data_IF_973551277080
#
_entry.id   IF_973551277080
#
_cell.length_a   1.000
_cell.length_b   1.000
_cell.length_c   1.000
_cell.angle_alpha   90.00
_cell.angle_beta   90.00
_cell.angle_gamma   90.00
#
_symmetry.space_group_name_H-M   'P 1'
#
loop_
_entity.id
_entity.type
_entity.pdbx_description
1 polymer ?
#
# COMPACT_ATOMS: atom_id res chain seq x y z
N UNK A 1 1.26 -13.98 -9.08
CA UNK A 1 2.40 -14.22 -9.98
C UNK A 1 4.21 -13.80 -9.71
N UNK A 2 4.61 -14.42 -10.17
CA UNK A 2 6.24 -14.20 -9.93
C UNK A 2 6.29 -12.65 -10.65
N UNK A 3 7.46 -11.82 -10.45
CA UNK A 3 7.78 -10.83 -11.05
C UNK A 3 8.81 -11.40 -11.64
N UNK A 4 8.39 -10.64 -12.69
CA UNK A 4 9.68 -11.13 -14.01
C UNK A 4 10.92 -11.17 -13.86
N UNK A 5 12.16 -11.50 -13.60
CA UNK A 5 13.58 -11.31 -13.25
C UNK A 5 14.22 -10.58 -14.16
N UNK A 6 13.82 -10.23 -15.39
CA UNK A 6 14.16 -9.27 -16.17
C UNK A 6 13.20 -7.54 -15.83
N UNK A 7 12.75 -8.00 -15.31
CA UNK A 7 11.78 -6.38 -14.73
C UNK A 7 12.34 -6.54 -13.21
N UNK A 8 13.11 -7.00 -12.47
CA UNK A 8 13.80 -6.82 -11.38
C UNK A 8 15.41 -6.22 -11.96
N UNK A 9 16.05 -6.47 -12.32
CA UNK A 9 16.98 -6.09 -12.99
C UNK A 9 17.31 -4.82 -13.19
N UNK A 10 16.04 -4.93 -14.58
CA UNK A 10 15.99 -2.79 -15.27
C UNK A 10 16.01 -2.25 -13.88
N UNK A 11 14.82 -2.53 -13.05
CA UNK A 11 14.51 -1.09 -12.26
C UNK A 11 15.58 -1.46 -11.49
N UNK A 12 15.99 -2.26 -10.10
CA UNK A 12 17.20 -2.35 -9.73
C UNK A 12 18.74 -1.90 -10.26
N UNK A 13 19.15 -1.88 -11.66
CA UNK A 13 20.12 -1.38 -11.97
C UNK A 13 19.49 0.19 -12.07
N UNK A 14 18.29 0.65 -12.16
CA UNK A 14 17.92 1.76 -12.07
C UNK A 14 17.84 2.64 -10.38
N UNK A 15 17.51 1.85 -9.41
CA UNK A 15 17.35 2.40 -8.40
C UNK A 15 16.28 2.41 -8.39
N UNK A 16 15.39 2.04 -8.93
CA UNK A 16 14.09 1.41 -8.38
C UNK A 16 13.44 0.17 -7.95
N UNK A 17 12.73 0.51 -6.44
CA UNK A 17 11.95 -0.90 -5.89
C UNK A 17 11.19 -1.73 -6.25
N UNK A 18 10.69 -2.81 -6.50
CA UNK A 18 9.77 -3.63 -7.05
C UNK A 18 9.03 -4.45 -5.63
N UNK A 19 8.00 -4.22 -5.70
CA UNK A 19 6.97 -4.66 -5.06
C UNK A 19 6.12 -5.71 -5.79
N UNK A 20 5.22 -6.97 -5.48
CA UNK A 20 4.12 -7.52 -6.25
C UNK A 20 3.24 -6.97 -5.41
N UNK A 21 1.45 -7.07 -5.76
CA UNK A 21 0.47 -6.59 -5.32
C UNK A 21 -0.36 -7.60 -5.25
N UNK A 22 -1.24 -7.59 -4.22
CA UNK A 22 -2.61 -9.05 -4.29
C UNK A 22 -3.66 -7.67 -4.21
N UNK A 23 -4.67 -7.79 -5.63
CA UNK A 23 -5.77 -7.36 -5.72
C UNK A 23 -6.67 -7.84 -4.94
N UNK A 24 -7.43 -7.38 -3.83
CA UNK A 24 -8.56 -8.02 -3.54
C UNK A 24 -9.77 -7.43 -3.96
N UNK A 25 -11.20 -8.11 -3.96
CA UNK A 25 -12.14 -7.04 -4.85
C UNK A 25 -12.81 -6.71 -3.52
N UNK A 26 -13.72 -5.77 -3.80
CA UNK A 26 -14.57 -5.25 -2.91
C UNK A 26 -15.76 -6.32 -2.66
N UNK A 27 -15.65 -6.91 -1.96
CA UNK A 27 -16.31 -8.21 -1.55
C UNK A 27 -16.14 -8.73 0.09
N UNK A 28 -17.31 -9.79 0.49
CA UNK A 28 -17.11 -10.18 1.67
C UNK A 28 -15.89 -11.20 1.42
N UNK A 29 -15.33 -11.19 1.97
CA UNK A 29 -13.85 -12.17 2.66
C UNK A 29 -14.28 -13.70 2.54
N UNK A 30 -14.37 -14.28 1.57
CA UNK A 30 -14.42 -15.33 1.15
C UNK A 30 -13.47 -16.62 0.57
N UNK A 31 -13.98 -17.61 0.47
CA UNK A 31 -13.38 -18.32 -0.85
C UNK A 31 -12.16 -18.57 -0.76
N UNK A 32 -11.35 -18.67 -2.05
CA UNK A 32 -9.88 -18.22 -2.20
C UNK A 32 -8.95 -17.60 -1.82
N UNK A 33 -9.80 -16.05 -1.80
CA UNK A 33 -9.31 -14.82 -1.05
C UNK A 33 -8.47 -15.06 0.94
N UNK A 34 -10.07 -15.75 1.23
CA UNK A 34 -9.84 -16.44 2.66
C UNK A 34 -8.80 -17.05 2.89
N UNK A 35 -9.03 -18.09 2.10
CA UNK A 35 -8.03 -19.39 2.05
C UNK A 35 -6.56 -19.00 2.02
N UNK A 36 -6.61 -17.99 1.51
CA UNK A 36 -4.40 -17.65 0.52
C UNK A 36 -4.21 -16.90 1.76
N UNK A 37 -5.44 -15.94 2.37
CA UNK A 37 -4.79 -14.80 3.28
C UNK A 37 -4.62 -15.59 4.63
N UNK A 38 -5.54 -16.45 4.92
CA UNK A 38 -5.19 -16.96 6.17
C UNK A 38 -3.86 -18.16 5.86
N UNK A 39 -3.66 -18.74 4.86
CA UNK A 39 -2.21 -19.23 4.59
C UNK A 39 -1.20 -18.42 4.70
N UNK A 40 -1.12 -17.22 4.09
CA UNK A 40 -0.31 -16.72 4.50
C UNK A 40 0.06 -16.00 5.60
N UNK A 41 -1.19 -15.72 6.57
CA UNK A 41 -0.69 -15.33 7.73
C UNK A 41 -0.38 -15.95 8.79
N UNK A 42 0.00 -17.74 8.43
CA UNK A 42 0.50 -19.04 9.21
C UNK A 42 2.37 -19.15 8.48
N UNK A 43 2.40 -18.41 7.57
CA UNK A 43 4.08 -18.56 6.96
C UNK A 43 4.91 -17.96 7.96
N UNK A 44 6.13 -18.82 8.16
CA UNK A 44 6.71 -17.89 9.18
C UNK A 44 7.95 -16.82 7.72
N UNK A 45 7.99 -16.11 9.14
CA UNK A 45 8.15 -14.60 8.36
C UNK A 45 9.37 -14.65 8.08
N UNK A 46 10.75 -15.47 9.19
CA UNK A 46 12.08 -15.29 8.04
C UNK A 46 12.24 -16.53 6.88
N UNK A 47 11.34 -17.26 6.86
CA UNK A 47 11.12 -17.92 5.95
C UNK A 47 11.19 -16.94 4.73
N UNK A 48 9.60 -16.66 4.84
CA UNK A 48 8.99 -15.23 3.99
C UNK A 48 9.97 -14.32 3.52
N UNK A 49 10.66 -13.90 4.44
CA UNK A 49 12.14 -13.65 3.78
C UNK A 49 13.08 -13.44 3.71
N UNK A 50 13.56 -14.77 3.91
CA UNK A 50 14.61 -15.51 2.95
C UNK A 50 14.29 -15.65 1.65
N UNK A 51 12.99 -16.13 1.10
CA UNK A 51 12.27 -16.23 -0.46
C UNK A 51 12.06 -14.67 -0.69
N UNK A 52 11.85 -13.89 0.39
CA UNK A 52 11.36 -12.33 -0.48
C UNK A 52 12.68 -12.00 -1.05
N UNK A 53 13.69 -12.10 -0.39
CA UNK A 53 15.26 -11.85 -0.61
C UNK A 53 16.08 -12.48 -1.23
N UNK A 54 15.66 -13.47 -1.75
CA UNK A 54 16.45 -14.72 -3.21
C UNK A 54 16.07 -14.10 -4.49
N UNK A 55 14.53 -13.71 -4.41
CA UNK A 55 13.73 -13.23 -5.46
C UNK A 55 14.08 -11.83 -6.00
N UNK A 56 14.54 -10.91 -4.96
CA UNK A 56 14.78 -9.69 -4.91
C UNK A 56 13.76 -8.99 -4.88
N UNK A 57 12.35 -9.26 -4.18
CA UNK A 57 11.26 -8.47 -3.95
C UNK A 57 11.51 -7.54 -2.51
N UNK A 58 11.17 -5.94 -3.03
CA UNK A 58 11.25 -4.91 -2.47
C UNK A 58 10.15 -4.82 -1.08
N UNK A 59 9.27 -5.02 -1.61
CA UNK A 59 7.87 -5.48 -0.94
C UNK A 59 6.70 -6.45 -1.38
N UNK A 60 4.95 -5.77 -0.54
CA UNK A 60 4.60 -6.39 -0.99
C UNK A 60 3.03 -5.50 -0.79
N UNK A 61 2.06 -5.24 -1.96
CA UNK A 61 1.00 -4.20 -1.56
C UNK A 61 -0.11 -4.90 -1.67
N UNK A 62 -1.48 -4.33 -0.82
CA UNK A 62 -2.65 -4.56 -0.94
C UNK A 62 -3.56 -3.73 -1.61
N UNK A 63 -3.98 -3.96 -2.41
CA UNK A 63 -5.40 -3.63 -3.00
C UNK A 63 -6.84 -3.68 -2.36
N UNK A 64 -6.81 -3.23 -0.64
CA UNK A 64 -7.33 -4.13 0.40
C UNK A 64 -8.99 -3.65 0.12
N UNK A 65 -9.75 -4.33 -0.52
CA UNK A 65 -11.31 -3.65 -0.74
C UNK A 65 -12.15 -4.61 -0.24
N UNK A 66 -11.58 -5.36 0.93
CA UNK A 66 -13.16 -6.40 1.45
C UNK A 66 -13.50 -6.03 2.49
N UNK A 67 -14.27 -6.65 3.09
CA UNK A 67 -14.47 -6.64 4.62
C UNK A 67 -14.93 -7.98 5.35
N UNK A 68 -14.77 -8.17 6.40
CA UNK A 68 -14.79 -9.62 7.15
C UNK A 68 -16.05 -9.70 7.76
N UNK A 69 -16.98 -9.99 7.69
CA UNK A 69 -18.64 -10.01 8.28
C UNK A 69 -18.15 -11.08 9.12
N UNK A 70 -17.76 -12.15 8.46
CA UNK A 70 -17.77 -13.76 9.64
C UNK A 70 -17.06 -13.76 10.40
N UNK A 71 -15.74 -13.44 9.65
CA UNK A 71 -14.46 -13.45 10.79
C UNK A 71 -14.31 -12.10 11.50
N UNK A 72 -14.75 -11.01 11.34
CA UNK A 72 -14.62 -9.42 12.36
C UNK A 72 -13.24 -9.59 12.68
N UNK A 73 -12.61 -9.15 11.35
CA UNK A 73 -11.04 -8.78 11.26
C UNK A 73 -10.14 -10.07 11.45
N UNK A 74 -10.46 -11.04 12.20
CA UNK A 74 -9.36 -11.83 12.58
C UNK A 74 -8.61 -12.18 11.23
N UNK A 75 -8.93 -12.58 10.31
CA UNK A 75 -7.97 -12.85 8.97
C UNK A 75 -6.77 -11.22 9.02
N UNK A 76 -7.47 -10.24 8.82
CA UNK A 76 -6.94 -8.72 8.47
C UNK A 76 -5.86 -8.60 9.77
N UNK A 77 -6.15 -8.87 10.85
CA UNK A 77 -4.99 -9.09 11.88
C UNK A 77 -4.63 -10.05 12.05
N UNK A 78 -4.16 -10.71 11.72
CA UNK A 78 -3.02 -12.19 11.47
C UNK A 78 -2.60 -11.68 10.43
N UNK A 79 -2.51 -11.33 9.63
CA UNK A 79 -2.29 -10.29 7.93
C UNK A 79 -1.03 -9.25 8.65
N UNK A 80 -2.30 -8.84 9.12
CA UNK A 80 -1.05 -7.36 10.03
C UNK A 80 0.30 -7.66 10.79
N UNK A 81 -0.21 -8.75 11.62
CA UNK A 81 0.91 -9.67 12.51
C UNK A 81 1.80 -10.20 11.58
N UNK A 82 1.51 -10.80 10.87
CA UNK A 82 2.55 -11.47 9.56
C UNK A 82 3.32 -10.18 8.90
N UNK A 83 2.77 -9.33 8.33
CA UNK A 83 3.42 -8.19 8.10
C UNK A 83 4.90 -7.60 9.16
N UNK A 84 3.99 -7.30 10.39
CA UNK A 84 5.03 -6.86 11.27
C UNK A 84 6.54 -7.34 11.75
N UNK A 85 6.17 -8.97 11.81
CA UNK A 85 7.16 -9.91 11.92
C UNK A 85 7.78 -9.90 10.72
N UNK A 86 7.35 -10.31 9.30
CA UNK A 86 8.03 -9.96 8.06
C UNK A 86 9.10 -8.53 7.66
N UNK A 87 8.79 -7.47 8.13
CA UNK A 87 9.33 -5.87 8.29
C UNK A 87 10.73 -6.33 8.85
N UNK A 88 10.26 -7.16 10.10
CA UNK A 88 11.25 -6.82 11.17
C UNK A 88 12.31 -8.09 10.76
N UNK A 89 11.91 -8.57 10.32
CA UNK A 89 12.96 -10.11 9.69
C UNK A 89 13.59 -9.70 8.49
N UNK A 90 13.31 -8.85 7.54
CA UNK A 90 13.92 -7.84 6.24
C UNK A 90 14.37 -6.79 6.87
N UNK A 91 14.60 -6.05 7.61
CA UNK A 91 15.36 -5.24 8.18
C UNK A 91 16.83 -5.55 8.17
N UNK A 92 16.74 -6.98 8.51
CA UNK A 92 18.59 -6.67 8.18
C UNK A 92 18.67 -7.10 6.32
N UNK A 93 17.90 -7.64 6.17
CA UNK A 93 18.19 -8.41 4.67
C UNK A 93 17.96 -7.17 3.56
N UNK A 94 16.74 -6.49 3.34
CA UNK A 94 16.72 -5.31 2.69
C UNK A 94 15.70 -3.96 3.27
N UNK A 95 17.08 -3.01 4.13
CA UNK A 95 16.83 -1.99 4.34
C UNK A 95 15.19 -0.91 3.40
N UNK A 96 15.58 -1.27 2.22
CA UNK A 96 13.99 -0.42 1.28
C UNK A 96 12.98 -1.42 1.28
N UNK A 97 13.03 -2.59 1.78
CA UNK A 97 11.44 -3.62 2.32
C UNK A 97 10.58 -2.76 2.39
N UNK A 98 9.79 -2.30 1.75
CA UNK A 98 8.03 -1.76 2.08
C UNK A 98 7.37 -2.34 1.36
N UNK A 99 5.78 -2.76 2.59
CA UNK A 99 4.65 -3.17 2.25
C UNK A 99 4.13 -2.13 2.20
N UNK A 100 3.13 -2.17 1.19
CA UNK A 100 2.36 -0.97 1.15
C UNK A 100 0.37 -1.78 1.22
N UNK A 101 -0.11 -0.75 2.38
CA UNK A 101 -1.47 -0.86 2.20
C UNK A 101 -2.75 -0.28 1.45
N UNK A 102 -3.98 -0.61 1.03
CA UNK A 102 -4.50 0.51 0.34
C UNK A 102 -5.66 0.91 1.38
N UNK A 103 -6.16 2.51 1.66
CA UNK A 103 -6.60 2.64 2.65
C UNK A 103 -8.29 2.55 2.36
N UNK A 104 -8.47 1.17 2.82
CA UNK A 104 -9.83 0.36 2.51
C UNK A 104 -10.39 -0.36 3.82
N UNK A 105 -9.75 -1.37 3.60
CA UNK A 105 -10.06 -2.47 5.04
C UNK A 105 -9.08 -2.46 6.01
N UNK A 106 -10.09 -2.30 7.06
CA UNK A 106 -9.39 -1.91 8.43
C UNK A 106 -8.85 -3.31 9.66
N UNK A 107 -8.18 -2.97 10.33
CA UNK A 107 -7.87 -4.25 11.29
C UNK A 107 -8.78 -4.47 11.73
N UNK A 108 -10.14 -4.31 12.36
CA UNK A 108 -11.37 -4.63 12.36
C UNK A 108 -12.11 -5.44 11.20
N UNK A 109 -11.95 -5.65 10.23
CA UNK A 109 -12.11 -6.30 8.92
C UNK A 109 -13.37 -5.18 7.93
N UNK A 110 -13.75 -3.84 8.98
CA UNK A 110 -14.89 -3.11 8.14
C UNK A 110 -13.75 -2.64 6.92
N UNK A 111 -14.51 -2.30 5.88
CA UNK A 111 -13.96 -1.00 4.93
C UNK A 111 -14.49 0.03 4.95
N UNK A 112 -13.89 0.68 4.99
CA UNK A 112 -13.93 2.26 5.00
C UNK A 112 -12.80 3.00 4.50
N UNK A 113 -13.56 4.14 3.54
CA UNK A 113 -12.11 4.73 2.88
C UNK A 113 -11.89 6.11 3.35
N UNK A 114 -11.37 6.14 4.19
CA UNK A 114 -11.08 7.49 5.29
C UNK A 114 -9.96 8.71 4.81
N UNK A 115 -9.70 8.44 3.39
CA UNK A 115 -8.80 9.37 3.10
C UNK A 115 -7.32 10.45 3.65
N UNK A 116 -7.05 9.31 4.70
CA UNK A 116 -6.12 10.05 5.69
C UNK A 116 -6.09 8.84 7.08
N UNK A 117 -4.52 9.17 7.45
CA UNK A 117 -4.55 8.54 8.93
C UNK A 117 -5.19 9.14 10.20
N UNK A 118 -6.14 8.04 10.69
CA UNK A 118 -7.20 8.22 11.53
C UNK A 118 -6.94 7.11 12.56
N UNK A 119 -7.27 7.21 13.80
CA UNK A 119 -7.54 5.93 14.95
C UNK A 119 -7.90 4.74 14.29
N UNK A 120 -9.15 4.83 13.00
CA UNK A 120 -9.15 3.37 12.96
C UNK A 120 -8.41 2.23 12.14
N UNK A 121 -7.83 3.22 11.43
CA UNK A 121 -6.38 2.40 10.66
C UNK A 121 -5.02 2.99 10.85
N UNK A 122 -4.59 3.43 11.87
CA UNK A 122 -3.88 3.64 12.67
C UNK A 122 -2.92 2.19 12.69
N UNK A 123 -3.34 1.00 13.18
CA UNK A 123 -2.88 -0.30 13.74
C UNK A 123 -2.05 -0.42 12.45
N UNK A 124 -2.58 -0.66 11.56
CA UNK A 124 -1.94 -0.92 10.07
C UNK A 124 -0.70 -0.23 9.61
N UNK A 125 -0.93 0.74 9.64
CA UNK A 125 0.51 1.74 9.53
C UNK A 125 1.02 1.61 10.60
N UNK A 126 1.18 1.24 12.15
CA UNK A 126 1.89 1.20 13.49
C UNK A 126 2.96 1.71 13.76
N UNK A 127 2.64 1.75 14.83
CA UNK A 127 4.23 2.80 15.54
C UNK A 127 5.70 2.32 14.59
N UNK A 128 6.36 2.97 14.84
CA UNK A 128 7.62 3.10 14.87
C UNK A 128 7.75 1.37 15.67
N UNK A 129 8.58 0.48 14.72
CA UNK A 129 8.62 -0.91 15.40
C UNK A 129 7.94 -1.79 15.80
N UNK A 130 6.75 -1.79 14.81
CA UNK A 130 5.64 -2.50 14.90
C UNK A 130 4.71 -2.01 13.70
N UNK A 131 5.41 -1.25 12.70
CA UNK A 131 4.57 -1.06 11.49
C UNK A 131 4.42 -2.37 10.55
N UNK A 132 3.22 -2.27 10.15
CA UNK A 132 2.93 -3.45 9.11
C UNK A 132 3.03 -2.66 7.90
N UNK A 133 2.25 -2.01 7.55
CA UNK A 133 2.94 -1.64 6.05
C UNK A 133 2.53 0.21 5.92
N UNK A 134 3.35 0.73 4.66
CA UNK A 134 2.71 2.37 4.32
C UNK A 134 1.52 1.99 4.17
N UNK A 135 0.95 3.38 4.10
CA UNK A 135 -0.69 3.53 3.50
C UNK A 135 -0.93 4.62 2.63
N UNK A 136 -1.45 3.44 1.21
CA UNK A 136 -1.59 4.00 0.11
C UNK A 136 -3.40 5.09 0.36
N UNK A 137 -3.16 6.27 0.47
CA UNK A 137 -4.47 7.01 0.96
C UNK A 137 -5.65 7.34 -0.21
N UNK A 138 -7.17 6.58 -0.21
CA UNK A 138 -8.02 6.90 -1.29
C UNK A 138 -7.96 8.45 -1.70
N UNK A 139 -8.44 8.23 -3.03
CA UNK A 139 -8.06 9.20 -4.24
C UNK A 139 -8.74 10.99 -3.79
N UNK A 140 -9.65 10.96 -2.68
CA UNK A 140 -9.78 11.81 -2.11
C UNK A 140 -9.29 12.31 -0.98
N UNK A 141 -7.94 12.61 -0.83
CA UNK A 141 -7.16 12.82 -0.01
C UNK A 141 -7.28 14.52 0.29
N UNK A 142 -7.46 15.28 -1.27
CA UNK A 142 -7.21 16.45 -1.13
C UNK A 142 -7.56 17.42 -0.67
N UNK A 143 -7.81 17.35 0.86
CA UNK A 143 -8.67 18.52 1.86
C UNK A 143 -7.48 18.54 3.10
N UNK A 144 -7.09 20.11 2.99
CA UNK A 144 -6.08 20.41 3.72
C UNK A 144 -6.28 19.28 5.02
N UNK A 145 -7.27 19.43 5.70
CA UNK A 145 -7.19 19.26 7.22
C UNK A 145 -6.91 17.52 7.27
N UNK A 146 -7.40 16.57 5.99
CA UNK A 146 -6.88 15.78 6.20
C UNK A 146 -5.65 15.42 6.03
N UNK A 147 -4.84 15.80 4.76
CA UNK A 147 -3.58 15.93 5.22
C UNK A 147 -2.74 16.48 6.77
N UNK A 148 -3.20 17.69 7.11
CA UNK A 148 -2.72 18.11 8.21
C UNK A 148 -2.86 16.88 9.36
N UNK A 149 -4.05 16.47 9.78
CA UNK A 149 -4.22 15.42 10.84
C UNK A 149 -3.64 14.49 10.37
N UNK A 150 -3.48 13.92 9.93
CA UNK A 150 -2.91 12.72 8.98
C UNK A 150 -0.91 12.56 8.76
N UNK A 151 -0.41 14.20 9.07
CA UNK A 151 1.28 14.00 9.29
C UNK A 151 0.92 13.95 10.97
N UNK A 152 0.11 14.87 11.65
CA UNK A 152 0.08 14.61 13.10
C UNK A 152 0.27 13.38 13.90
N UNK A 153 -0.89 12.56 12.95
CA UNK A 153 -1.11 11.31 13.89
C UNK A 153 -0.19 10.27 13.46
N UNK A 154 0.48 10.40 12.07
CA UNK A 154 2.11 9.53 12.24
C UNK A 154 2.92 9.92 13.07
N UNK A 155 2.87 11.41 13.11
CA UNK A 155 4.09 12.28 14.33
C UNK A 155 3.55 11.39 15.79
N UNK A 156 2.25 11.81 16.21
CA UNK A 156 1.91 11.03 17.50
C UNK A 156 2.46 9.39 17.37
N UNK A 157 2.12 8.57 16.11
CA UNK A 157 2.69 7.45 16.58
C UNK A 157 3.92 7.54 16.43
N UNK A 158 5.02 8.08 16.38
CA UNK A 158 6.17 7.96 16.22
C UNK A 158 6.61 7.56 15.17
N UNK A 159 5.85 7.33 13.96
CA UNK A 159 6.05 7.02 12.24
C UNK A 159 6.37 8.37 11.75
N UNK A 160 7.08 8.12 10.43
CA UNK A 160 7.67 8.92 9.48
C UNK A 160 6.43 9.42 8.47
N UNK A 161 6.01 10.08 8.59
CA UNK A 161 4.33 10.81 7.81
C UNK A 161 4.76 10.84 6.24
N UNK A 162 6.52 10.12 5.68
CA UNK A 162 6.96 10.28 4.07
C UNK A 162 6.31 8.28 3.97
N UNK A 163 5.89 7.57 4.64
CA UNK A 163 5.06 6.47 4.63
C UNK A 163 3.66 6.84 4.08
N UNK A 164 3.04 7.94 4.03
CA UNK A 164 1.54 7.97 3.80
C UNK A 164 1.96 8.12 2.16
N UNK A 165 1.39 7.83 1.39
CA UNK A 165 1.07 7.68 -0.10
C UNK A 165 -0.54 8.63 -0.33
N UNK A 166 -0.38 9.95 -1.15
CA UNK A 166 -1.77 10.65 -1.73
C UNK A 166 -1.75 9.68 -2.47
N UNK A 167 -2.64 9.48 -2.55
CA UNK A 167 -3.14 8.01 -3.82
C UNK A 167 -4.12 9.17 -5.16
N UNK A 168 -3.15 8.75 -6.04
CA UNK A 168 -3.91 9.26 -7.17
C UNK A 168 -4.01 8.33 -8.82
N UNK A 169 -5.47 8.50 -8.51
CA UNK A 169 -5.82 7.21 -9.96
C UNK A 169 -5.55 7.86 -10.91
N UNK A 170 -5.24 7.44 -11.84
CA UNK A 170 -4.50 7.31 -13.22
C UNK A 170 -5.44 5.82 -14.09
N UNK A 171 -5.96 5.16 -13.62
CA UNK A 171 -6.90 4.90 -14.35
C UNK A 171 -8.23 5.30 -14.79
N UNK A 172 -8.67 4.96 -16.00
CA UNK A 172 -9.57 5.16 -17.27
C UNK A 172 -9.46 6.50 -17.50
N UNK A 173 -8.42 7.28 -17.54
CA UNK A 173 -8.32 8.27 -18.79
C UNK A 173 -9.06 9.71 -18.74
N UNK A 174 -9.71 9.84 -17.75
CA UNK A 174 -10.61 11.21 -17.60
C UNK A 174 -9.57 12.00 -16.53
N UNK A 175 -9.27 13.28 -17.99
CA UNK A 175 -8.34 14.41 -17.36
C UNK A 175 -8.83 14.90 -15.55
N UNK A 176 -10.09 14.58 -15.65
CA UNK A 176 -10.67 15.22 -13.96
C UNK A 176 -9.61 14.65 -13.29
N UNK A 177 -9.44 13.87 -12.92
CA UNK A 177 -8.75 13.02 -11.95
C UNK A 177 -7.78 14.21 -11.52
N UNK A 178 -7.06 14.51 -13.02
CA UNK A 178 -5.89 15.71 -12.70
C UNK A 178 -6.33 16.63 -12.58
N UNK A 179 -7.08 17.81 -12.84
CA UNK A 179 -7.64 18.92 -12.73
C UNK A 179 -8.16 19.43 -11.05
N UNK A 180 -8.41 18.31 -10.20
CA UNK A 180 -8.80 18.49 -8.51
C UNK A 180 -7.66 17.94 -8.11
N UNK A 181 -6.40 17.21 -8.28
CA UNK A 181 -5.37 17.71 -7.69
C UNK A 181 -4.71 18.78 -7.22
N UNK A 182 -4.65 19.40 -6.06
CA UNK A 182 -4.31 20.69 -5.31
C UNK A 182 -2.97 20.24 -4.98
N UNK A 183 -1.37 20.34 -6.41
CA UNK A 183 -0.31 19.74 -6.31
C UNK A 183 0.41 21.04 -5.09
N UNK A 184 0.09 22.04 -4.92
CA UNK A 184 0.39 23.21 -4.26
C UNK A 184 0.14 22.87 -2.53
N UNK A 185 -0.59 21.41 -2.23
CA UNK A 185 -0.99 21.43 -0.79
C UNK A 185 0.42 20.09 -0.48
N UNK A 186 0.43 19.29 -1.22
CA UNK A 186 1.38 18.88 -1.19
C UNK A 186 3.06 19.37 -0.66
N UNK A 187 2.84 20.54 -0.66
CA UNK A 187 4.31 21.36 -0.40
C UNK A 187 4.61 21.55 0.93
N UNK A 188 3.27 21.76 1.49
CA UNK A 188 2.97 21.94 2.86
C UNK A 188 3.24 20.55 3.50
N UNK A 189 3.08 19.31 3.16
CA UNK A 189 3.17 18.37 4.12
C UNK A 189 4.18 17.59 3.24
N UNK A 190 4.87 16.67 4.60
CA UNK A 190 5.89 16.13 4.00
C UNK A 190 5.26 14.05 3.93
N UNK A 191 4.38 13.92 3.01
CA UNK A 191 3.87 12.87 2.39
C UNK A 191 4.62 12.64 1.30
N UNK A 192 4.27 11.44 0.46
CA UNK A 192 4.64 10.75 -0.42
C UNK A 192 3.98 10.91 -1.35
N UNK A 193 3.95 10.78 -2.69
CA UNK A 193 3.25 10.07 -3.68
C UNK A 193 2.96 8.53 -4.31
N UNK A 194 1.47 8.65 -4.51
CA UNK A 194 1.18 7.36 -4.75
C UNK A 194 0.37 7.28 -6.61
N UNK A 195 0.90 6.68 -7.21
CA UNK A 195 -0.35 6.34 -8.42
C UNK A 195 -0.13 5.45 -8.55
N UNK A 196 -1.58 5.20 -9.01
CA UNK A 196 -2.25 4.35 -9.14
C UNK A 196 -2.82 3.83 -10.77
N UNK A 197 -2.29 2.73 -11.07
CA UNK A 197 -2.78 2.45 -12.45
C UNK A 197 -2.19 3.49 -13.65
N UNK A 198 -0.56 3.95 -13.26
CA UNK A 198 -0.09 4.40 -14.06
C UNK A 198 0.79 3.78 -15.23
N UNK A 199 0.08 2.41 -15.39
CA UNK A 199 0.91 1.33 -16.42
C UNK A 199 -0.15 1.47 -17.75
N UNK A 200 -1.46 2.24 -17.42
CA UNK A 200 -2.28 2.46 -18.92
C UNK A 200 -1.58 3.62 -19.53
N UNK A 201 -0.58 3.57 -20.20
CA UNK A 201 0.42 4.39 -21.05
C UNK A 201 -0.25 5.00 -22.16
N UNK A 202 -1.00 3.80 -22.66
CA UNK A 202 -1.63 4.40 -23.42
C UNK A 202 -2.60 5.78 -23.83
N UNK A 203 -2.79 6.20 -22.88
CA UNK A 203 -3.88 7.19 -22.15
C UNK A 203 -2.94 8.04 -21.90
N UNK A 204 -1.95 8.39 -21.22
CA UNK A 204 -1.10 10.04 -21.86
C UNK A 204 -0.30 9.94 -23.10
N UNK A 205 -0.03 8.56 -24.05
CA UNK A 205 0.49 9.15 -25.23
C UNK A 205 -1.08 9.34 -26.32
N UNK A 206 -1.72 8.33 -26.10
CA UNK A 206 -3.01 8.33 -27.49
C UNK A 206 -3.48 9.66 -27.27
N UNK A 207 -3.08 10.25 -26.10
CA UNK A 207 -4.74 11.44 -26.14
C UNK A 207 -3.81 12.58 -26.35
N UNK A 208 -2.52 12.88 -26.72
CA UNK A 208 -1.53 13.39 -26.99
C UNK A 208 -0.95 13.61 -28.62
N UNK A 209 -1.44 12.21 -29.73
CA UNK A 209 -1.18 11.82 -30.81
C UNK A 209 0.20 11.35 -30.58
N UNK A 210 1.19 11.16 -29.78
CA UNK A 210 2.61 10.43 -29.05
C UNK A 210 1.99 8.90 -29.07
N UNK A 211 3.26 8.41 -30.04
CA UNK A 211 2.69 6.67 -30.60
C UNK A 211 4.10 6.41 -29.66
N UNK A 212 3.90 5.74 -29.06
CA UNK A 212 4.92 5.35 -27.62
C UNK A 212 5.87 4.02 -28.03
#
# INVERSE_FOLDING_TARGET
GRIPAALLDVAHKNGVPVSSVAGIPNENLSGVWQSALETLSKVDANKAAAYMNYFGYDGFGYNSEYYETYTRGRITKAIKEFHVNLNRAMKPLNPIFENIWYDGTHENGSLLFDRGLIDSNKNIFGEAGSEAASLFLNYNWNRTWLLKNSVEKAKEIHRDPLYLYAGINMQGGEPKTYSTIRWTMLKDYPISIGLWGAHSQNMFFESRGEKG
#
